data_IF_479088092177
#
_entry.id   IF_479088092177
#
_cell.length_a   1.000
_cell.length_b   1.000
_cell.length_c   1.000
_cell.angle_alpha   90.00
_cell.angle_beta   90.00
_cell.angle_gamma   90.00
#
_symmetry.space_group_name_H-M   'P 1'
#
loop_
_entity.id
_entity.type
_entity.pdbx_description
1 polymer ?
#
# COMPACT_ATOMS: atom_id res chain seq x y z
N UNK A 1 15.90 -11.51 -14.35
CA UNK A 1 15.55 -8.88 -14.16
C UNK A 1 14.59 -8.88 -14.91
N UNK A 2 15.00 -9.47 -16.31
CA UNK A 2 13.88 -8.33 -17.27
C UNK A 2 12.59 -8.89 -17.81
N UNK A 3 12.52 -10.53 -17.26
CA UNK A 3 10.79 -10.93 -17.30
C UNK A 3 10.07 -10.53 -16.23
N UNK A 4 11.05 -10.38 -14.90
CA UNK A 4 9.90 -9.73 -13.42
C UNK A 4 9.36 -8.42 -13.93
N UNK A 5 10.58 -7.93 -14.59
CA UNK A 5 9.90 -6.63 -14.55
C UNK A 5 8.27 -6.13 -15.89
N UNK A 6 8.90 -6.84 -16.76
CA UNK A 6 7.95 -7.08 -18.20
C UNK A 6 6.03 -7.61 -17.10
N UNK A 7 6.63 -8.87 -16.85
CA UNK A 7 5.41 -9.26 -16.27
C UNK A 7 5.00 -8.91 -14.60
N UNK A 8 5.93 -7.90 -14.14
CA UNK A 8 5.42 -6.75 -13.07
C UNK A 8 4.70 -5.41 -13.66
N UNK A 9 4.87 -4.92 -15.06
CA UNK A 9 4.47 -3.22 -15.39
C UNK A 9 3.66 -4.02 -16.03
N UNK A 10 3.19 -5.16 -17.03
CA UNK A 10 2.09 -5.27 -17.99
C UNK A 10 1.01 -5.80 -16.96
N UNK A 11 1.43 -7.04 -16.07
CA UNK A 11 0.16 -7.30 -14.86
C UNK A 11 -0.51 -5.77 -14.66
N UNK A 12 0.57 -4.97 -13.81
CA UNK A 12 -0.61 -4.02 -13.10
C UNK A 12 -1.18 -3.20 -14.35
N UNK A 13 -0.44 -2.44 -15.43
CA UNK A 13 -1.27 -2.00 -16.30
C UNK A 13 -2.50 -2.89 -16.92
N UNK A 14 -2.46 -4.01 -17.41
CA UNK A 14 -3.82 -4.81 -17.10
C UNK A 14 -4.71 -5.10 -16.36
N UNK A 15 -4.53 -5.10 -14.72
CA UNK A 15 -5.46 -4.95 -13.96
C UNK A 15 -5.84 -3.27 -13.74
N UNK A 16 -5.06 -2.14 -14.20
CA UNK A 16 -5.40 -1.02 -14.39
C UNK A 16 -6.46 -0.53 -15.60
N UNK A 17 -5.66 -1.29 -16.58
CA UNK A 17 -7.36 -0.99 -17.71
C UNK A 17 -9.05 -1.92 -17.46
N UNK A 18 -8.67 -2.89 -16.99
CA UNK A 18 -9.38 -3.62 -16.31
C UNK A 18 -10.35 -2.99 -15.40
N UNK A 19 -10.16 -2.30 -14.18
CA UNK A 19 -10.07 -1.92 -13.27
C UNK A 19 -11.40 -0.41 -13.79
N UNK A 20 -10.28 -0.03 -14.72
CA UNK A 20 -11.10 1.15 -15.72
C UNK A 20 -12.46 1.09 -16.41
N UNK A 21 -11.98 -0.27 -17.37
CA UNK A 21 -13.36 -0.70 -17.48
C UNK A 21 -14.64 -1.20 -17.18
N UNK A 22 -14.35 -1.39 -15.90
CA UNK A 22 -15.39 -2.17 -14.97
C UNK A 22 -15.79 -0.83 -14.20
N UNK A 23 -15.23 -0.66 -14.01
CA UNK A 23 -15.94 1.28 -13.43
C UNK A 23 -16.41 1.90 -14.06
N UNK A 24 -16.05 1.86 -15.13
CA UNK A 24 -17.11 2.43 -16.23
C UNK A 24 -18.08 1.81 -16.54
N UNK A 25 -18.17 0.18 -16.64
CA UNK A 25 -19.47 -0.25 -16.91
C UNK A 25 -20.62 -0.24 -15.77
N UNK A 26 -20.26 -0.49 -14.70
CA UNK A 26 -21.00 0.12 -13.30
C UNK A 26 -21.57 1.49 -13.90
N UNK A 27 -20.73 2.47 -13.81
CA UNK A 27 -21.19 3.95 -13.83
C UNK A 27 -22.06 4.01 -14.78
N UNK A 28 -21.96 3.27 -15.79
CA UNK A 28 -23.05 3.73 -17.14
C UNK A 28 -23.79 3.04 -16.41
N UNK A 29 -23.92 1.40 -16.47
CA UNK A 29 -25.29 0.58 -15.72
C UNK A 29 -26.09 1.80 -14.78
N UNK A 30 -25.20 1.97 -13.87
CA UNK A 30 -26.13 2.79 -12.61
C UNK A 30 -26.59 4.12 -12.79
N UNK A 31 -25.90 4.56 -14.39
CA UNK A 31 -26.84 5.77 -14.93
C UNK A 31 -28.05 5.23 -15.29
N UNK A 32 -28.27 4.41 -15.77
CA UNK A 32 -29.39 3.75 -16.54
C UNK A 32 -30.55 3.48 -15.44
N UNK A 33 -30.09 3.22 -14.18
CA UNK A 33 -31.25 3.00 -13.44
C UNK A 33 -30.91 1.30 -13.08
N UNK A 34 -30.12 0.47 -13.74
CA UNK A 34 -29.98 -0.62 -14.26
C UNK A 34 -29.52 -1.60 -12.77
N UNK A 35 -28.51 -0.37 -11.80
CA UNK A 35 -27.81 -1.35 -10.93
C UNK A 35 -28.04 -0.05 -9.68
N UNK A 36 -27.61 -0.61 -7.94
CA UNK A 36 -27.33 0.94 -7.64
C UNK A 36 -25.79 0.08 -7.45
N UNK A 37 -24.82 1.02 -7.57
CA UNK A 37 -23.54 1.28 -7.73
C UNK A 37 -22.91 1.04 -5.95
N UNK A 38 -23.83 1.81 -5.84
CA UNK A 38 -23.20 1.88 -3.97
C UNK A 38 -23.42 0.52 -3.22
N UNK A 39 -23.98 -0.29 -3.98
CA UNK A 39 -23.95 -1.55 -2.97
C UNK A 39 -22.93 -2.51 -3.72
N UNK A 40 -22.64 -2.58 -4.96
CA UNK A 40 -22.01 -3.44 -5.59
C UNK A 40 -20.17 -3.02 -6.17
N UNK A 41 -19.60 -1.21 -5.37
CA UNK A 41 -18.38 -0.72 -5.51
C UNK A 41 -17.87 -1.31 -4.47
N UNK A 42 -18.35 -1.44 -3.08
CA UNK A 42 -16.94 -1.87 -2.32
C UNK A 42 -16.73 -3.55 -2.50
N UNK A 43 -17.55 -4.41 -3.52
CA UNK A 43 -17.45 -5.28 -3.76
C UNK A 43 -16.16 -6.07 -4.62
N UNK A 44 -15.99 -4.50 -5.56
CA UNK A 44 -15.25 -4.56 -7.31
C UNK A 44 -14.24 -3.77 -6.54
N UNK A 45 -14.16 -2.98 -5.56
CA UNK A 45 -12.72 -2.30 -4.93
C UNK A 45 -11.75 -3.32 -3.95
N UNK A 46 -12.81 -4.00 -3.46
CA UNK A 46 -12.27 -5.30 -2.83
C UNK A 46 -11.80 -5.82 -3.13
N UNK A 47 -11.69 -6.72 -3.61
CA UNK A 47 -11.25 -7.80 -5.01
C UNK A 47 -9.94 -7.63 -5.66
N UNK A 48 -10.58 -5.95 -6.41
CA UNK A 48 -9.30 -5.27 -6.89
C UNK A 48 -8.24 -5.02 -6.08
N UNK A 49 -8.21 -5.07 -4.89
CA UNK A 49 -7.15 -4.56 -3.74
C UNK A 49 -6.35 -5.74 -3.74
N UNK A 50 -7.29 -7.10 -3.46
CA UNK A 50 -6.83 -8.39 -3.05
C UNK A 50 -5.81 -9.07 -4.46
N UNK A 51 -6.57 -8.42 -5.52
CA UNK A 51 -5.37 -9.12 -6.26
C UNK A 51 -4.28 -8.32 -6.62
N UNK A 52 -4.14 -6.79 -6.88
CA UNK A 52 -3.00 -6.15 -6.39
C UNK A 52 -2.16 -6.70 -5.36
N UNK A 53 -2.88 -6.50 -3.94
CA UNK A 53 -1.69 -7.60 -3.03
C UNK A 53 -1.07 -8.79 -3.34
N UNK A 54 -1.96 -9.56 -3.72
CA UNK A 54 -1.60 -10.80 -3.86
C UNK A 54 -0.55 -10.87 -5.00
N UNK A 55 -1.06 -10.05 -6.16
CA UNK A 55 0.16 -9.86 -7.42
C UNK A 55 1.28 -9.33 -7.14
N UNK A 56 1.54 -8.32 -6.14
CA UNK A 56 2.38 -7.53 -5.45
C UNK A 56 3.63 -8.56 -4.44
N UNK A 57 2.90 -9.18 -3.88
CA UNK A 57 3.81 -10.13 -3.04
C UNK A 57 4.26 -11.33 -4.02
N UNK A 58 3.64 -12.01 -4.93
CA UNK A 58 4.17 -12.52 -5.64
C UNK A 58 4.86 -12.36 -6.76
N UNK A 59 4.92 -10.90 -7.34
CA UNK A 59 6.34 -10.31 -7.80
C UNK A 59 7.35 -10.23 -6.64
N UNK A 60 7.06 -9.62 -5.53
CA UNK A 60 7.74 -9.75 -4.65
C UNK A 60 9.32 -10.91 -4.87
N UNK A 61 8.42 -12.32 -4.26
CA UNK A 61 8.62 -13.37 -4.38
C UNK A 61 9.68 -14.11 -5.91
N UNK A 62 9.48 -13.25 -6.74
CA UNK A 62 10.20 -13.30 -8.21
C UNK A 62 11.28 -12.49 -8.22
N UNK A 63 10.95 -11.02 -7.72
CA UNK A 63 12.23 -10.34 -7.32
C UNK A 63 13.25 -10.64 -6.21
N UNK A 64 13.28 -11.49 -5.53
CA UNK A 64 14.09 -11.84 -4.73
C UNK A 64 14.75 -13.08 -4.84
N UNK A 65 14.02 -13.82 -6.06
CA UNK A 65 14.54 -15.30 -6.45
C UNK A 65 15.41 -14.72 -7.68
N UNK A 66 15.37 -13.83 -8.20
CA UNK A 66 16.08 -13.58 -9.37
C UNK A 66 17.14 -12.21 -9.37
N UNK A 67 17.54 -11.94 -8.07
CA UNK A 67 18.80 -10.71 -7.35
C UNK A 67 20.00 -11.39 -6.61
N UNK A 68 20.87 -10.82 -6.82
CA UNK A 68 21.99 -11.57 -6.10
C UNK A 68 22.53 -11.10 -4.64
N UNK A 69 23.13 -12.36 -4.01
CA UNK A 69 22.82 -12.24 -2.34
C UNK A 69 23.05 -11.10 -1.90
N UNK A 70 24.02 -9.93 -2.65
CA UNK A 70 24.38 -8.56 -1.94
C UNK A 70 23.04 -8.01 -1.66
N UNK A 71 22.06 -7.93 -2.70
CA UNK A 71 20.70 -7.29 -2.88
C UNK A 71 20.18 -7.75 -2.09
N UNK A 72 19.92 -9.07 -1.91
CA UNK A 72 18.90 -10.17 -1.19
C UNK A 72 19.32 -9.82 0.58
N UNK A 73 20.75 -9.45 1.13
CA UNK A 73 20.91 -8.98 2.51
C UNK A 73 20.76 -7.72 2.74
N UNK A 74 21.08 -6.71 1.67
CA UNK A 74 20.29 -5.20 1.85
C UNK A 74 19.14 -5.13 2.19
N UNK A 75 18.59 -5.73 1.15
CA UNK A 75 16.87 -5.92 1.73
C UNK A 75 16.41 -5.93 3.10
N UNK A 76 16.89 -7.30 3.07
CA UNK A 76 16.85 -8.05 4.63
C UNK A 76 16.93 -6.92 5.74
N UNK A 77 18.24 -6.34 5.31
CA UNK A 77 18.91 -5.79 6.63
C UNK A 77 18.07 -4.02 6.50
N UNK A 78 17.56 -3.36 5.48
CA UNK A 78 16.72 -2.23 5.31
C UNK A 78 15.59 -2.89 6.00
N UNK A 79 14.65 -3.88 5.35
CA UNK A 79 13.54 -4.04 6.07
C UNK A 79 13.71 -4.53 7.54
N UNK A 80 14.26 -4.65 8.31
CA UNK A 80 14.85 -4.70 9.69
C UNK A 80 15.13 -3.99 10.33
N UNK A 81 15.98 -2.54 10.01
CA UNK A 81 16.03 -1.68 10.40
C UNK A 81 15.06 -0.68 10.10
N UNK A 82 15.13 -0.31 8.96
CA UNK A 82 14.34 0.80 8.04
C UNK A 82 12.78 0.26 8.35
N UNK A 83 12.38 -0.88 8.52
CA UNK A 83 10.72 -1.31 8.28
C UNK A 83 10.43 -1.50 9.99
N UNK A 84 11.44 -1.98 10.64
CA UNK A 84 11.12 -1.80 12.29
C UNK A 84 11.02 -0.65 12.98
N UNK A 85 11.83 0.35 12.57
CA UNK A 85 11.78 1.72 13.24
C UNK A 85 10.32 2.07 12.79
N UNK A 86 10.43 2.29 11.50
CA UNK A 86 9.17 2.73 11.07
C UNK A 86 8.04 2.02 11.66
N UNK A 87 7.93 0.94 11.95
CA UNK A 87 7.08 0.42 12.85
C UNK A 87 6.58 1.29 13.96
N UNK A 88 7.95 1.21 14.68
CA UNK A 88 8.10 1.57 16.03
C UNK A 88 7.35 3.16 16.33
N UNK A 89 7.88 3.81 15.49
CA UNK A 89 7.42 4.91 15.26
C UNK A 89 5.85 5.57 15.42
N UNK A 90 5.47 4.23 14.39
CA UNK A 90 3.74 3.68 14.13
C UNK A 90 3.26 3.63 15.33
N UNK A 91 3.97 2.76 16.11
CA UNK A 91 3.22 2.22 17.41
C UNK A 91 3.43 3.16 18.21
N UNK A 92 3.90 3.90 18.36
CA UNK A 92 3.98 5.33 19.18
C UNK A 92 2.70 6.23 19.09
N UNK A 93 2.95 6.89 18.03
CA UNK A 93 1.68 7.28 17.35
C UNK A 93 0.06 6.74 18.01
N UNK A 94 0.18 5.21 17.69
CA UNK A 94 -0.74 4.56 17.57
C UNK A 94 -0.94 4.83 19.42
N UNK A 95 -0.31 4.62 20.20
CA UNK A 95 -0.36 4.62 21.60
C UNK A 95 -0.81 6.16 21.88
N UNK A 96 -0.04 7.18 21.30
CA UNK A 96 -1.04 8.61 21.78
C UNK A 96 -2.33 8.64 21.30
N UNK A 97 -2.64 7.80 20.21
CA UNK A 97 -3.93 8.03 19.79
C UNK A 97 -4.70 7.83 20.91
N UNK A 98 -4.83 6.91 21.66
CA UNK A 98 -5.68 6.33 23.10
C UNK A 98 -5.48 7.28 23.81
N UNK A 99 -4.89 8.57 24.13
CA UNK A 99 -5.04 9.11 25.15
C UNK A 99 -5.81 9.65 25.12
N UNK A 100 -6.98 10.47 26.36
CA UNK A 100 -8.11 11.14 26.49
C UNK A 100 -7.66 12.60 26.30
N UNK A 101 -8.44 13.13 25.50
CA UNK A 101 -8.03 14.60 24.95
C UNK A 101 -9.31 15.30 25.57
N UNK A 102 -8.56 16.24 25.78
CA UNK A 102 -9.58 17.91 25.98
C UNK A 102 -10.17 18.48 24.69
N UNK A 103 -9.61 18.25 24.13
CA UNK A 103 -10.36 18.52 22.39
C UNK A 103 -9.96 17.41 21.22
N UNK A 104 -11.16 17.56 20.10
CA UNK A 104 -10.95 16.49 19.25
C UNK A 104 -9.45 16.85 18.57
N UNK A 105 -8.72 15.91 18.22
CA UNK A 105 -7.45 16.50 17.07
C UNK A 105 -8.20 15.64 15.90
N UNK A 106 -8.62 16.94 15.05
CA UNK A 106 -9.19 16.69 14.04
C UNK A 106 -7.71 16.13 12.48
N UNK A 107 -7.40 15.37 12.38
CA UNK A 107 -6.26 14.75 11.58
C UNK A 107 -6.87 15.11 9.85
N UNK A 108 -6.50 15.26 9.16
CA UNK A 108 -6.52 15.67 7.44
C UNK A 108 -6.69 13.86 6.95
N UNK A 109 -8.20 13.68 6.77
CA UNK A 109 -8.10 12.15 6.06
C UNK A 109 -7.40 11.95 4.80
N UNK A 110 -6.56 11.16 4.66
CA UNK A 110 -6.31 10.96 3.32
C UNK A 110 -7.17 10.86 2.01
N UNK A 111 -6.80 11.26 0.52
CA UNK A 111 -7.31 11.28 -0.16
C UNK A 111 -9.11 11.55 0.05
N UNK A 112 -9.33 12.76 1.12
CA UNK A 112 -10.85 12.98 0.88
C UNK A 112 -11.68 12.21 1.29
N UNK A 113 -11.07 11.40 2.37
CA UNK A 113 -12.20 9.98 3.09
C UNK A 113 -13.04 10.84 3.60
N UNK A 114 -13.76 9.80 4.41
CA UNK A 114 -14.73 10.19 4.79
C UNK A 114 -14.64 10.08 6.48
N UNK A 115 -15.01 11.35 7.13
CA UNK A 115 -14.71 11.16 8.73
C UNK A 115 -15.20 10.25 9.63
N UNK A 116 -15.51 8.95 9.04
CA UNK A 116 -15.80 8.11 10.23
C UNK A 116 -14.41 6.87 10.70
N UNK A 117 -14.93 6.55 11.54
CA UNK A 117 -13.37 5.31 12.44
C UNK A 117 -12.65 4.82 11.13
N UNK A 118 -13.68 4.44 10.10
CA UNK A 118 -12.74 3.32 8.90
C UNK A 118 -12.15 4.17 8.27
N UNK A 119 -11.82 5.83 7.89
CA UNK A 119 -11.36 6.60 7.02
C UNK A 119 -9.98 7.32 8.36
N UNK A 120 -10.77 7.09 9.13
CA UNK A 120 -9.29 7.46 10.04
C UNK A 120 -7.96 6.25 10.00
N UNK A 121 -8.81 5.03 10.27
CA UNK A 121 -7.79 4.00 10.25
C UNK A 121 -7.14 3.51 9.21
N UNK A 122 -7.58 3.84 7.91
CA UNK A 122 -7.35 3.62 6.31
C UNK A 122 -6.15 4.81 6.44
N UNK A 123 -6.43 6.46 6.70
CA UNK A 123 -5.11 7.17 7.19
C UNK A 123 -4.29 6.76 7.76
N UNK A 124 -4.55 6.59 9.10
CA UNK A 124 -3.16 5.82 9.47
C UNK A 124 -2.52 4.73 9.17
N UNK A 125 -3.20 4.17 8.59
CA UNK A 125 -2.46 2.25 8.07
C UNK A 125 -1.42 2.66 6.81
N UNK A 126 -2.18 4.07 6.31
CA UNK A 126 -1.58 5.29 4.63
C UNK A 126 0.02 5.22 5.09
N UNK A 127 -0.22 6.18 6.33
CA UNK A 127 0.58 6.86 7.17
C UNK A 127 2.02 5.57 7.23
N UNK A 128 1.48 4.95 8.20
CA UNK A 128 2.54 4.00 8.84
C UNK A 128 3.16 3.39 7.44
N UNK A 129 2.16 3.11 6.35
CA UNK A 129 3.66 2.58 5.11
C UNK A 129 4.31 3.28 4.65
N UNK A 130 4.20 4.54 4.36
CA UNK A 130 4.88 5.72 3.96
C UNK A 130 6.13 5.79 5.11
N UNK A 131 6.12 5.66 6.57
CA UNK A 131 6.80 5.80 7.31
C UNK A 131 7.89 4.69 7.42
N UNK A 132 7.32 3.90 7.46
CA UNK A 132 8.23 1.91 7.09
C UNK A 132 9.09 2.04 5.86
N UNK A 133 8.27 2.73 4.57
CA UNK A 133 8.49 3.05 3.17
C UNK A 133 10.02 4.19 3.27
N UNK A 134 9.84 5.03 3.80
CA UNK A 134 10.93 5.96 4.26
C UNK A 134 12.08 5.91 4.64
N UNK A 135 11.57 4.65 6.01
CA UNK A 135 13.13 4.28 7.20
C UNK A 135 13.46 3.12 6.62
N UNK A 136 13.03 2.08 5.54
CA UNK A 136 13.29 1.13 4.52
C UNK A 136 14.44 1.75 3.69
N UNK A 137 13.84 2.83 3.03
CA UNK A 137 14.61 3.02 1.99
C UNK A 137 16.02 4.10 2.54
N UNK A 138 15.62 4.86 3.33
CA UNK A 138 17.04 5.31 4.00
C UNK A 138 18.21 4.28 4.73
N UNK A 139 17.44 3.35 5.63
CA UNK A 139 18.21 2.18 5.77
C UNK A 139 18.93 1.33 4.41
N UNK A 140 18.54 1.27 3.60
CA UNK A 140 18.67 0.41 1.93
C UNK A 140 19.85 1.47 1.58
N UNK A 141 20.06 2.50 1.29
CA UNK A 141 20.96 3.80 1.05
C UNK A 141 22.21 3.52 1.68
N UNK A 142 21.71 3.34 3.23
CA UNK A 142 23.06 3.33 3.94
C UNK A 142 23.55 2.15 4.10
N UNK A 143 23.16 1.21 4.01
CA UNK A 143 23.56 -0.13 3.57
C UNK A 143 24.96 -0.38 2.05
N UNK A 144 24.25 0.09 1.27
CA UNK A 144 25.14 0.78 0.66
C UNK A 144 26.50 1.44 0.47
N UNK A 145 25.52 2.66 1.51
CA UNK A 145 27.15 3.93 1.19
C UNK A 145 28.37 2.83 1.74
N UNK A 146 27.88 1.54 2.89
CA UNK A 146 29.10 1.31 4.01
C UNK A 146 29.76 -0.20 2.99
N UNK A 147 28.89 -0.54 2.20
CA UNK A 147 29.46 -1.64 1.52
C UNK A 147 30.05 -1.36 0.16
N UNK A 148 30.04 -0.28 -0.54
CA UNK A 148 30.95 0.38 -1.65
C UNK A 148 32.25 -0.43 -1.18
#
# INVERSE_FOLDING_TARGET
>A
MKRVILVGVGGLAALLVLLTLVGAAIGYASAKGAIDASAGMPLVIGAFALLVMAGSFWIGVLWMRSIDEAAREAHKWAWYWGGTAGMAVGGVLMLLSAIPRRAPLQVPLAFGGVPDPAGYAATGAFGLMMIMTLGYSIAWAIWWWRHR
#
